data_IF_908373101281
#
_entry.id   IF_908373101281
#
_cell.length_a   1.000
_cell.length_b   1.000
_cell.length_c   1.000
_cell.angle_alpha   90.00
_cell.angle_beta   90.00
_cell.angle_gamma   90.00
#
_symmetry.space_group_name_H-M   'P 1'
#
loop_
_entity.id
_entity.type
_entity.pdbx_description
1 polymer ?
#
# COMPACT_ATOMS: atom_id res chain seq x y z
N UNK A 1 3.41 -26.12 17.37
CA UNK A 1 3.29 -25.09 15.74
C UNK A 1 3.55 -23.68 15.57
N UNK A 2 4.61 -23.95 14.69
CA UNK A 2 5.65 -22.82 14.31
C UNK A 2 4.67 -21.41 14.17
N UNK A 3 4.94 -20.32 14.78
CA UNK A 3 4.78 -18.72 14.59
C UNK A 3 4.89 -18.80 13.46
N UNK A 4 4.42 -18.82 12.46
CA UNK A 4 4.97 -17.96 10.92
C UNK A 4 4.63 -16.35 11.08
N UNK A 5 5.72 -16.04 11.00
CA UNK A 5 5.91 -14.29 11.53
C UNK A 5 5.88 -14.08 9.77
N UNK A 6 4.62 -14.24 9.33
CA UNK A 6 4.69 -13.44 8.32
C UNK A 6 4.89 -11.98 8.31
N UNK A 7 5.97 -11.65 7.43
CA UNK A 7 6.26 -10.73 7.89
C UNK A 7 5.61 -9.29 7.21
N UNK A 8 4.55 -8.88 7.91
CA UNK A 8 2.98 -7.96 7.39
C UNK A 8 3.61 -6.97 6.66
N UNK A 9 3.21 -6.84 5.67
CA UNK A 9 3.50 -5.95 4.67
C UNK A 9 2.66 -4.48 5.15
N UNK A 10 3.26 -3.71 5.90
CA UNK A 10 2.91 -1.98 6.19
C UNK A 10 1.23 -1.48 4.83
N UNK A 11 1.94 -2.08 3.88
CA UNK A 11 1.40 -1.45 3.07
C UNK A 11 -0.37 -2.62 3.06
N UNK A 12 -0.03 -3.94 2.75
CA UNK A 12 -1.48 -4.64 3.16
C UNK A 12 -2.40 -4.56 3.95
N UNK A 13 -1.91 -4.08 5.35
CA UNK A 13 -2.31 -3.92 6.68
C UNK A 13 -2.89 -2.54 6.81
N UNK A 14 -2.32 -1.65 5.96
CA UNK A 14 -2.86 -0.09 5.48
C UNK A 14 -4.07 -0.32 5.15
N UNK A 15 -4.05 -1.06 3.72
CA UNK A 15 -5.20 -1.22 3.01
C UNK A 15 -6.73 -2.00 3.45
N UNK A 16 -5.92 -2.90 4.39
CA UNK A 16 -6.70 -3.84 4.93
C UNK A 16 -7.73 -2.34 5.90
N UNK A 17 -6.67 -2.19 6.93
CA UNK A 17 -7.22 -0.97 8.12
C UNK A 17 -7.98 0.15 7.69
N UNK A 18 -7.95 0.45 6.41
CA UNK A 18 -8.83 1.46 5.68
C UNK A 18 -9.88 0.97 4.77
N UNK A 19 -10.42 0.07 4.62
CA UNK A 19 -10.88 -0.73 3.39
C UNK A 19 -10.50 0.25 2.26
N UNK A 20 -9.37 0.12 1.65
CA UNK A 20 -8.86 1.11 0.60
C UNK A 20 -9.10 -0.34 -0.25
N UNK A 21 -9.46 -0.25 -1.26
CA UNK A 21 -9.15 -1.16 -2.76
C UNK A 21 -7.93 -0.70 -3.42
N UNK A 22 -7.28 -1.81 -3.73
CA UNK A 22 -5.97 -1.55 -4.74
C UNK A 22 -6.26 -0.85 -6.03
N UNK A 23 -7.62 -1.14 -6.38
CA UNK A 23 -8.03 -0.49 -7.53
C UNK A 23 -8.40 1.00 -7.59
N UNK A 24 -8.58 1.51 -6.29
CA UNK A 24 -8.96 2.85 -6.34
C UNK A 24 -7.70 3.89 -5.37
N UNK A 25 -6.92 3.01 -4.74
CA UNK A 25 -5.11 3.39 -4.20
C UNK A 25 -4.85 3.98 -5.90
N UNK A 26 -4.83 2.49 -6.79
CA UNK A 26 -4.07 2.87 -8.52
C UNK A 26 -4.25 3.87 -8.78
N UNK A 27 -5.60 4.25 -9.05
CA UNK A 27 -6.03 5.65 -10.02
C UNK A 27 -5.90 6.92 -9.10
N UNK A 28 -5.66 7.28 -7.18
CA UNK A 28 -5.25 7.75 -6.61
C UNK A 28 -4.02 8.46 -6.97
N UNK A 29 -3.06 7.16 -7.19
CA UNK A 29 -1.72 7.58 -7.00
C UNK A 29 -0.98 7.46 -8.43
N UNK A 30 -1.85 7.37 -9.76
CA UNK A 30 -1.83 7.33 -10.78
C UNK A 30 -0.67 6.44 -11.46
N UNK A 31 -1.26 5.14 -11.03
CA UNK A 31 -0.22 3.81 -11.49
C UNK A 31 -1.15 2.66 -11.83
N UNK A 32 -0.53 1.64 -12.25
CA UNK A 32 -1.10 0.50 -12.84
C UNK A 32 -1.82 0.06 -12.09
N UNK A 33 -2.68 -0.67 -11.64
CA UNK A 33 -3.20 -1.88 -11.06
C UNK A 33 -2.05 -2.57 -10.91
N UNK A 34 -1.39 -3.34 -11.71
CA UNK A 34 -0.26 -4.08 -11.28
C UNK A 34 0.98 -3.60 -10.42
N UNK A 35 1.29 -2.82 -10.67
CA UNK A 35 2.30 -2.10 -10.19
C UNK A 35 1.90 -1.98 -8.31
N UNK A 36 0.90 -0.89 -8.53
CA UNK A 36 -0.28 -1.43 -6.58
C UNK A 36 -0.07 -2.61 -6.19
N UNK A 37 -0.44 -3.87 -6.82
CA UNK A 37 -0.77 -5.13 -6.41
C UNK A 37 0.80 -5.97 -6.44
N UNK A 38 1.36 -5.42 -6.99
CA UNK A 38 3.56 -6.03 -6.86
C UNK A 38 3.78 -5.40 -5.57
N UNK A 39 3.36 -4.24 -5.14
CA UNK A 39 3.11 -3.52 -3.77
C UNK A 39 2.97 -4.17 -2.19
N UNK A 40 1.99 -4.57 -2.32
CA UNK A 40 1.10 -4.74 -1.79
C UNK A 40 1.46 -6.95 -1.39
N UNK A 41 1.51 -7.79 -2.45
CA UNK A 41 2.38 -9.01 -2.62
C UNK A 41 3.72 -9.44 -2.33
N UNK A 42 4.03 -8.24 -1.82
CA UNK A 42 6.08 -7.75 -1.30
C UNK A 42 6.79 -8.37 -2.69
N UNK A 43 6.49 -9.01 -4.27
CA UNK A 43 6.74 -8.87 -5.40
C UNK A 43 8.18 -7.63 -5.83
N UNK A 44 7.77 -6.18 -5.50
CA UNK A 44 8.13 -5.45 -5.32
C UNK A 44 8.75 -4.35 -4.41
N UNK A 45 9.12 -3.80 -4.05
CA UNK A 45 9.15 -2.68 -3.07
C UNK A 45 9.06 -1.59 -3.89
N UNK A 46 8.22 -0.22 -3.57
CA UNK A 46 8.20 1.18 -3.82
C UNK A 46 9.39 1.55 -2.97
N UNK A 47 10.20 2.90 -4.55
CA UNK A 47 11.29 3.21 -4.15
C UNK A 47 10.76 4.74 -3.07
N UNK A 48 11.37 5.15 -2.67
CA UNK A 48 11.76 6.51 -1.51
C UNK A 48 10.30 7.95 -2.15
N UNK A 49 10.68 7.98 -2.89
CA UNK A 49 10.07 8.81 -3.64
C UNK A 49 7.97 8.41 -4.23
N UNK A 50 7.64 6.91 -4.11
CA UNK A 50 6.65 6.61 -4.68
C UNK A 50 5.85 6.66 -3.07
N UNK A 51 7.08 5.92 -2.52
CA UNK A 51 6.73 6.25 -0.56
C UNK A 51 5.88 7.12 -0.33
N UNK A 52 6.85 8.08 -1.12
CA UNK A 52 6.48 9.48 -0.60
C UNK A 52 5.10 9.85 -0.54
N UNK A 53 5.23 10.07 -2.23
CA UNK A 53 3.86 9.93 -2.75
C UNK A 53 2.46 9.31 -2.33
N UNK A 54 3.15 7.59 -1.82
CA UNK A 54 1.99 7.27 -1.50
C UNK A 54 1.44 7.68 0.20
N UNK A 55 2.21 8.42 0.79
CA UNK A 55 2.09 9.09 2.26
C UNK A 55 1.17 10.28 1.92
N UNK A 56 1.65 11.09 0.86
CA UNK A 56 0.87 12.62 0.26
C UNK A 56 -0.50 12.63 0.24
N UNK A 57 -0.58 11.49 -0.63
CA UNK A 57 -2.45 11.17 -1.23
C UNK A 57 -2.85 10.77 0.18
N UNK A 58 -4.30 11.68 0.18
CA UNK A 58 -4.86 12.00 1.52
C UNK A 58 -5.56 11.26 2.58
N UNK A 59 -4.86 9.89 1.88
CA UNK A 59 -5.11 8.28 2.29
C UNK A 59 -4.45 7.98 3.44
N UNK A 60 -2.96 8.50 3.80
CA UNK A 60 -2.44 8.63 4.72
C UNK A 60 -1.94 9.42 5.87
N UNK A 61 -3.17 10.90 5.83
CA UNK A 61 -2.92 11.79 6.60
C UNK A 61 -4.49 11.83 7.49
N UNK A 62 -4.84 11.64 8.20
CA UNK A 62 -6.49 12.11 8.85
C UNK A 62 -6.50 13.46 9.10
N UNK A 63 -7.40 13.93 8.07
CA UNK A 63 -7.84 15.37 8.63
C UNK A 63 -7.98 15.45 9.48
N UNK A 64 -7.71 15.77 10.64
CA UNK A 64 -8.39 16.13 11.81
C UNK A 64 -9.52 17.54 11.69
#
# INVERSE_FOLDING_TARGET
MGQKKEHSNLIKEYSEKRGITQTWLAKEIGMSFSITNAYVCKCKQPNLAQYSKWQTCSVFHPKN
#
